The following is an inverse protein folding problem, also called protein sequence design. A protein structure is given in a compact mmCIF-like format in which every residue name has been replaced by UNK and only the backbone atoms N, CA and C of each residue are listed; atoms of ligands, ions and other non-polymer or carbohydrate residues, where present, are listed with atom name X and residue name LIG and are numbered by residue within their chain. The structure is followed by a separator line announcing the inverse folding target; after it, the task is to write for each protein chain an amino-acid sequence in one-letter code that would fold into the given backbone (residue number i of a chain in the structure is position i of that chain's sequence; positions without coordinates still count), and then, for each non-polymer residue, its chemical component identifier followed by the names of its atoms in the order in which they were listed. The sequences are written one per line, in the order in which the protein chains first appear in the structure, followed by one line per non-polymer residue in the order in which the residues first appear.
data_IF_859857035531
#
_entry.id   IF_859857035531
#
_cell.length_a   1.000
_cell.length_b   1.000
_cell.length_c   1.000
_cell.angle_alpha   90.00
_cell.angle_beta   90.00
_cell.angle_gamma   90.00
#
_symmetry.space_group_name_H-M   'P 1'
#
loop_
_entity.id
_entity.type
_entity.pdbx_description
1 polymer ?
#
# COMPACT_ATOMS: atom_id res chain seq x y z
N UNK A 1 11.08 -0.54 15.55
CA UNK A 1 10.31 0.28 14.90
C UNK A 1 11.39 0.23 13.54
N UNK A 2 12.06 -0.90 13.23
CA UNK A 2 13.49 -0.94 12.15
C UNK A 2 13.29 -1.76 10.49
N UNK A 3 12.33 -2.87 10.57
CA UNK A 3 12.12 -3.41 9.58
C UNK A 3 10.48 -3.85 9.10
N UNK A 4 10.47 -2.33 8.30
CA UNK A 4 9.30 -2.37 7.41
C UNK A 4 9.82 -2.63 5.66
N UNK A 5 9.00 -3.65 4.87
CA UNK A 5 9.84 -3.78 3.80
C UNK A 5 9.20 -2.58 2.52
N UNK A 6 10.43 -2.09 2.00
CA UNK A 6 9.91 -1.11 1.17
C UNK A 6 9.52 -1.57 -0.07
N UNK A 7 8.38 -1.36 -0.25
CA UNK A 7 8.22 -1.03 -2.30
C UNK A 7 8.35 -0.11 -2.59
N UNK A 8 9.02 -0.52 -4.08
CA UNK A 8 9.67 0.07 -4.77
C UNK A 8 8.66 0.36 -6.07
N UNK A 9 8.01 -0.54 -6.56
CA UNK A 9 7.29 -0.68 -7.47
C UNK A 9 7.35 -1.70 -9.03
N UNK A 10 8.88 -1.87 -8.47
CA UNK A 10 9.69 -2.79 -9.71
C UNK A 10 9.14 -4.37 -9.76
N UNK A 11 8.89 -4.98 -10.58
CA UNK A 11 8.90 -5.86 -10.35
C UNK A 11 7.08 -7.11 -10.39
N UNK A 12 7.30 -8.13 -11.46
CA UNK A 12 5.21 -7.99 -11.55
C UNK A 12 4.98 -8.76 -10.06
N UNK A 13 5.53 -8.84 -8.96
CA UNK A 13 5.68 -10.25 -7.99
C UNK A 13 5.56 -9.18 -6.70
N UNK A 14 5.62 -7.50 -6.92
CA UNK A 14 6.30 -7.08 -5.81
C UNK A 14 5.11 -6.31 -5.21
N UNK A 15 3.80 -6.57 -5.58
CA UNK A 15 2.53 -6.00 -4.55
C UNK A 15 1.63 -7.46 -3.83
N UNK A 16 1.47 -8.25 -4.54
CA UNK A 16 0.99 -9.26 -3.40
C UNK A 16 1.56 -9.62 -2.41
N UNK A 17 2.60 -9.72 -2.39
CA UNK A 17 3.72 -9.83 -0.97
C UNK A 17 3.30 -8.46 -0.25
N UNK A 18 3.53 -7.02 -0.88
CA UNK A 18 3.44 -6.23 0.20
C UNK A 18 1.86 -6.32 0.59
N UNK A 19 0.94 -6.68 0.09
CA UNK A 19 -0.69 -6.53 0.44
C UNK A 19 -0.57 -8.16 1.79
N UNK A 20 0.03 -9.11 1.03
CA UNK A 20 -0.27 -9.97 2.20
C UNK A 20 0.64 -9.98 3.80
N UNK A 21 1.74 -8.77 3.12
CA UNK A 21 2.34 -8.46 4.90
C UNK A 21 1.74 -7.24 5.59
N UNK A 22 0.79 -6.66 4.61
CA UNK A 22 0.08 -5.57 5.28
C UNK A 22 -1.41 -6.36 6.30
N UNK A 23 -1.69 -7.75 5.12
CA UNK A 23 -2.71 -8.34 6.38
C UNK A 23 -2.24 -8.91 7.52
N UNK A 24 -1.07 -9.37 7.32
CA UNK A 24 -0.48 -10.61 8.64
C UNK A 24 -0.23 -9.40 9.91
N UNK A 25 -0.36 -8.28 9.27
CA UNK A 25 0.28 -6.71 10.17
C UNK A 25 -1.00 -6.72 10.92
N UNK A 26 -2.11 -6.45 9.96
CA UNK A 26 -3.24 -6.29 10.68
C UNK A 26 -3.68 -7.39 10.98
N UNK A 27 -3.86 -8.36 11.41
CA UNK A 27 -4.14 -9.56 12.00
C UNK A 27 -3.55 -9.66 13.02
N UNK A 28 -2.15 -10.08 13.10
CA UNK A 28 -0.96 -9.84 14.28
C UNK A 28 -1.30 -8.72 15.64
N UNK A 29 -1.13 -7.35 14.67
CA UNK A 29 -1.34 -6.56 16.07
C UNK A 29 -2.53 -5.26 16.08
N UNK A 30 -3.88 -5.65 15.56
CA UNK A 30 -5.17 -5.35 15.18
C UNK A 30 -5.05 -3.75 14.81
N UNK A 31 -4.28 -3.28 14.00
CA UNK A 31 -3.75 -2.02 13.24
C UNK A 31 -5.06 -1.44 12.88
N UNK A 32 -5.11 -0.54 13.19
CA UNK A 32 -6.21 1.01 12.30
C UNK A 32 -5.73 0.96 11.12
N UNK A 33 -7.42 0.88 10.26
CA UNK A 33 -7.04 1.57 8.98
C UNK A 33 -6.22 2.92 8.80
N UNK A 34 -6.72 3.46 9.85
CA UNK A 34 -5.93 4.84 9.45
C UNK A 34 -4.39 5.20 10.02
N UNK A 35 -3.75 4.18 10.76
CA UNK A 35 -2.37 3.94 10.48
C UNK A 35 -1.78 3.30 9.67
N UNK A 36 -2.48 2.11 8.87
CA UNK A 36 -2.04 1.78 7.80
C UNK A 36 -2.21 2.80 6.43
N UNK A 37 -2.92 3.80 6.33
CA UNK A 37 -2.96 4.50 5.32
C UNK A 37 -1.93 5.81 5.78
N UNK A 38 -1.63 6.03 7.10
CA UNK A 38 -0.74 6.15 7.18
C UNK A 38 0.34 6.22 6.63
N UNK A 39 0.95 4.95 6.71
CA UNK A 39 2.28 4.42 6.84
C UNK A 39 2.39 4.15 5.31
N UNK A 40 1.78 3.59 4.53
CA UNK A 40 1.19 3.81 3.38
C UNK A 40 2.30 5.02 2.38
N UNK A 41 2.18 6.21 2.90
CA UNK A 41 2.82 7.01 2.46
C UNK A 41 4.46 6.91 2.67
N UNK A 42 5.07 6.49 3.44
CA UNK A 42 6.45 6.15 4.13
C UNK A 42 7.02 4.93 3.60
N UNK A 43 6.32 3.86 3.53
CA UNK A 43 6.47 2.70 2.59
C UNK A 43 6.59 2.80 1.14
N UNK A 44 5.95 3.19 0.43
CA UNK A 44 5.96 3.84 -1.20
C UNK A 44 7.22 4.42 -1.13
N UNK A 45 8.05 4.34 -2.18
CA UNK A 45 9.18 4.97 -2.81
C UNK A 45 8.76 5.37 -4.18
N UNK A 46 9.40 6.51 -4.55
CA UNK A 46 9.59 7.02 -6.07
C UNK A 46 8.08 6.84 -6.73
N UNK A 47 8.14 5.79 -7.51
CA UNK A 47 6.86 6.33 -8.14
C UNK A 47 6.10 5.43 -8.14
N UNK A 48 5.58 4.73 -6.76
CA UNK A 48 4.64 4.30 -5.84
C UNK A 48 4.10 5.71 -4.86
N UNK A 49 5.04 5.94 -4.59
CA UNK A 49 4.78 7.10 -3.47
C UNK A 49 3.81 8.08 -4.57
N UNK A 50 4.78 8.60 -5.46
CA UNK A 50 3.80 10.23 -6.06
C UNK A 50 2.57 9.41 -6.54
N UNK A 51 2.11 8.42 -6.98
CA UNK A 51 0.90 7.52 -7.44
C UNK A 51 -0.05 7.57 -6.10
N UNK A 52 0.19 7.02 -5.03
CA UNK A 52 -0.25 7.27 -3.38
C UNK A 52 -0.40 8.54 -3.51
N UNK A 53 0.36 9.38 -3.29
CA UNK A 53 -0.37 10.91 -3.23
C UNK A 53 -1.50 11.42 -4.11
N UNK A 54 -0.89 11.30 -5.10
CA UNK A 54 -1.89 11.74 -6.13
C UNK A 54 -3.52 10.80 -5.92
N UNK A 55 -3.67 9.92 -5.88
CA UNK A 55 -4.79 9.00 -5.92
C UNK A 55 -4.78 9.34 -4.34
N UNK A 56 -4.49 9.87 -3.56
CA UNK A 56 -5.48 9.77 -1.67
C UNK A 56 -5.80 11.14 -2.22
N UNK A 57 -5.58 12.01 -2.96
CA UNK A 57 -6.21 13.48 -3.37
C UNK A 57 -7.18 13.58 -3.71
N UNK A 58 -7.62 12.64 -4.57
CA UNK A 58 -8.63 12.38 -5.33
C UNK A 58 -9.59 11.53 -4.69
N UNK A 59 -9.43 10.06 -3.98
CA UNK A 59 -10.03 9.23 -3.10
C UNK A 59 -10.31 9.57 -2.07
N UNK A 60 -9.61 10.71 -1.39
CA UNK A 60 -9.68 11.30 0.32
C UNK A 60 -9.02 10.01 1.26
N UNK A 61 -10.16 9.65 1.94
CA UNK A 61 -9.87 8.96 3.15
C UNK A 61 -10.75 7.37 2.56
N UNK A 62 -9.87 6.49 2.70
CA UNK A 62 -10.15 4.67 2.00
C UNK A 62 -9.52 3.90 3.61
N UNK A 63 -10.47 2.88 3.81
CA UNK A 63 -10.30 1.51 4.24
C UNK A 63 -9.39 0.42 3.72
N UNK A 64 -8.43 -0.38 4.68
CA UNK A 64 -7.44 -0.83 4.08
C UNK A 64 -7.74 -1.30 2.46
N UNK A 65 -9.02 -2.67 2.87
CA UNK A 65 -9.63 -3.37 2.02
C UNK A 65 -9.57 -2.59 0.46
N UNK A 66 -10.40 -1.42 0.43
CA UNK A 66 -10.32 -0.14 -0.44
C UNK A 66 -8.99 0.23 -1.12
N UNK A 67 -8.38 0.04 -0.35
CA UNK A 67 -6.55 0.73 -0.68
C UNK A 67 -6.21 -0.95 -1.36
N UNK A 68 -6.55 -1.73 -1.09
CA UNK A 68 -5.95 -3.09 -1.51
C UNK A 68 -6.19 -3.37 -2.99
N UNK A 69 -7.77 -2.84 -3.67
CA UNK A 69 -8.46 -3.08 -4.96
C UNK A 69 -7.66 -1.84 -5.44
N UNK A 70 -7.48 -0.94 -5.04
CA UNK A 70 -6.44 0.02 -5.83
C UNK A 70 -5.32 0.15 -5.89
N UNK A 71 -4.35 -0.63 -5.20
CA UNK A 71 -3.00 -1.25 -5.09
C UNK A 71 -3.26 -2.32 -6.68
N UNK A 72 -4.35 -3.10 -6.31
CA UNK A 72 -4.31 -4.36 -7.49
C UNK A 72 -4.76 -3.70 -9.13
N UNK A 73 -5.66 -2.35 -8.78
CA UNK A 73 -5.96 -1.96 -10.14
C UNK A 73 -4.88 -0.91 -10.92
N UNK A 74 -3.44 -0.26 -10.23
CA UNK A 74 -2.51 -0.03 -10.41
C UNK A 74 -1.31 -1.00 -11.15
N UNK A 75 -1.52 -2.19 -10.05
CA UNK A 75 -0.26 -3.04 -10.69
C UNK A 75 -0.81 -4.03 -11.99
N UNK A 76 -2.38 -4.20 -12.27
CA UNK A 76 -2.39 -4.99 -13.26
C UNK A 76 -2.49 -4.10 -14.48
N UNK A 77 -2.65 -2.65 -14.70
CA UNK A 77 -2.49 -1.32 -15.76
C UNK A 77 -1.17 -1.94 -16.54
N UNK A 78 -0.47 -2.46 -15.75
CA UNK A 78 0.97 -2.07 -15.98
C UNK A 78 1.76 -3.45 -16.56
N UNK A 79 0.91 -3.94 -16.92
CA UNK A 79 1.17 -5.62 -18.20
C UNK A 79 1.42 -4.85 -19.41
#
# INVERSE_FOLDING_TARGET
LKDWPTFTGEGEYNHHIFIDWVDQLIDDLMVPDKLITSKLGIVFKDTARDWYQRKRKEVGSLTWPEWKIKIEEESGNHI
#
